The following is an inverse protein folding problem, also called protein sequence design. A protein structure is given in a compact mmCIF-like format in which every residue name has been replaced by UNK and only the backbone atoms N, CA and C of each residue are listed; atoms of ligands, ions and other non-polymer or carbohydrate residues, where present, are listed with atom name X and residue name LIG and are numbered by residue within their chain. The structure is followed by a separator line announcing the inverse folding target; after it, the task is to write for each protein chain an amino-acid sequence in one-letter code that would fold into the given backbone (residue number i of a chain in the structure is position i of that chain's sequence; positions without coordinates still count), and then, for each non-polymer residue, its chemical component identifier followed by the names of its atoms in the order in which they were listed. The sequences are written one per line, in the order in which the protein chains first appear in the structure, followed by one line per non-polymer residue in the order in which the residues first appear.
data_IF_257678528838
#
_entry.id   IF_257678528838
#
_cell.length_a   1.000
_cell.length_b   1.000
_cell.length_c   1.000
_cell.angle_alpha   90.00
_cell.angle_beta   90.00
_cell.angle_gamma   90.00
#
_symmetry.space_group_name_H-M   'P 1'
#
loop_
_entity.id
_entity.type
_entity.pdbx_description
1 polymer ?
#
# COMPACT_ATOMS: atom_id res chain seq x y z
N UNK A 1 -35.86 13.02 45.35
CA UNK A 1 -36.25 12.21 44.14
C UNK A 1 -35.74 12.50 43.25
N UNK A 2 -36.78 14.33 42.62
CA UNK A 2 -36.67 14.43 41.36
C UNK A 2 -34.94 15.45 40.99
N UNK A 3 -34.33 15.43 42.43
CA UNK A 3 -33.28 16.36 41.68
C UNK A 3 -31.97 15.02 41.19
N UNK A 4 -32.35 13.63 42.07
CA UNK A 4 -31.53 12.34 41.80
C UNK A 4 -32.01 11.90 39.88
N UNK A 5 -33.25 12.45 39.63
CA UNK A 5 -33.57 12.21 38.43
C UNK A 5 -33.35 12.86 37.36
N UNK A 6 -32.56 14.10 37.73
CA UNK A 6 -32.48 15.26 36.90
C UNK A 6 -30.75 14.74 36.70
N UNK A 7 -30.55 14.66 37.78
CA UNK A 7 -29.01 14.03 37.35
C UNK A 7 -28.93 12.77 36.35
N UNK A 8 -29.56 11.67 36.74
CA UNK A 8 -29.36 10.98 36.27
C UNK A 8 -29.31 10.58 34.55
N UNK A 9 -30.82 11.54 33.97
CA UNK A 9 -30.78 12.21 33.06
C UNK A 9 -29.90 12.82 31.95
N UNK A 10 -29.34 13.74 33.07
CA UNK A 10 -28.03 14.52 32.41
C UNK A 10 -26.45 13.63 31.92
N UNK A 11 -26.50 12.88 33.20
CA UNK A 11 -25.52 11.52 32.70
C UNK A 11 -25.84 10.71 31.70
N UNK A 12 -27.44 10.23 31.24
CA UNK A 12 -27.54 9.27 30.17
C UNK A 12 -27.11 10.14 28.79
N UNK A 13 -28.07 11.70 28.69
CA UNK A 13 -27.78 11.93 27.13
C UNK A 13 -26.12 12.73 27.25
N UNK A 14 -25.10 12.52 28.41
CA UNK A 14 -23.48 13.29 28.24
C UNK A 14 -22.93 11.49 27.55
N UNK A 15 -23.60 10.33 28.00
CA UNK A 15 -23.29 8.90 28.14
C UNK A 15 -23.96 8.61 26.42
N UNK A 16 -24.78 9.37 25.63
CA UNK A 16 -25.39 9.13 24.81
C UNK A 16 -24.61 9.58 23.96
N UNK A 17 -23.80 11.09 23.95
CA UNK A 17 -23.30 11.90 22.69
C UNK A 17 -22.16 11.30 23.11
N UNK A 18 -21.17 10.95 23.85
CA UNK A 18 -20.00 10.09 24.21
C UNK A 18 -19.84 8.76 23.14
N UNK A 19 -20.89 8.45 22.94
CA UNK A 19 -20.90 7.32 22.33
C UNK A 19 -21.44 7.12 20.93
N UNK A 20 -21.86 8.54 20.54
CA UNK A 20 -21.78 8.98 19.40
C UNK A 20 -20.58 9.03 18.23
N UNK A 21 -20.03 10.19 19.42
CA UNK A 21 -18.71 10.64 19.25
C UNK A 21 -17.94 9.35 18.93
N UNK A 22 -17.78 8.48 19.65
CA UNK A 22 -17.07 7.09 19.76
C UNK A 22 -17.15 6.42 18.53
N UNK A 23 -18.02 6.30 18.40
CA UNK A 23 -18.72 5.35 17.05
C UNK A 23 -18.70 6.15 15.71
N UNK A 24 -18.64 7.56 15.36
CA UNK A 24 -18.38 8.71 14.49
C UNK A 24 -16.61 8.23 14.19
N UNK A 25 -15.67 8.60 15.32
CA UNK A 25 -14.10 8.14 15.28
C UNK A 25 -14.10 6.51 14.52
N UNK A 26 -14.38 5.47 15.40
CA UNK A 26 -14.46 4.19 14.79
C UNK A 26 -14.56 4.16 13.35
N UNK A 27 -15.87 4.94 12.85
CA UNK A 27 -16.23 4.94 11.52
C UNK A 27 -14.72 5.68 10.67
N UNK A 28 -14.27 6.79 10.91
CA UNK A 28 -13.63 7.26 10.53
C UNK A 28 -12.21 6.12 9.95
N UNK A 29 -12.15 6.10 11.58
CA UNK A 29 -10.28 5.38 11.66
C UNK A 29 -10.65 3.96 10.21
N UNK A 30 -12.47 2.72 10.32
CA UNK A 30 -12.16 2.35 9.33
C UNK A 30 -11.77 2.34 7.88
N UNK A 31 -12.46 3.97 7.88
CA UNK A 31 -12.67 4.17 6.45
C UNK A 31 -10.80 4.65 6.11
N UNK A 32 -10.42 5.45 6.90
CA UNK A 32 -9.06 5.60 6.92
C UNK A 32 -8.34 4.07 6.31
N UNK A 33 -8.39 2.84 7.63
CA UNK A 33 -7.91 1.72 7.43
C UNK A 33 -8.23 1.50 5.67
N UNK A 34 -9.41 1.24 5.21
CA UNK A 34 -9.18 1.22 3.79
C UNK A 34 -8.95 1.61 3.17
N UNK A 35 -8.72 3.07 2.92
CA UNK A 35 -8.50 3.83 2.26
C UNK A 35 -6.80 3.67 2.22
N UNK A 36 -6.11 3.81 2.95
CA UNK A 36 -4.04 2.75 3.29
C UNK A 36 -4.13 1.79 2.44
N UNK A 37 -5.49 0.76 2.53
CA UNK A 37 -4.79 -0.60 1.73
C UNK A 37 -5.22 -0.83 0.54
N UNK A 38 -5.83 0.14 0.05
CA UNK A 38 -6.40 0.19 -1.18
C UNK A 38 -5.64 1.58 -2.06
N UNK A 39 -4.93 1.98 -1.51
CA UNK A 39 -3.48 2.91 -1.65
C UNK A 39 -2.37 2.05 -1.75
N UNK A 40 -2.17 0.71 -1.14
CA UNK A 40 -0.97 0.76 -1.11
C UNK A 40 -1.18 -0.96 -2.14
N UNK A 41 -2.36 -1.55 -2.41
CA UNK A 41 -3.07 -2.19 -3.57
C UNK A 41 -2.44 -1.36 -4.81
N UNK A 42 -2.73 -0.37 -4.92
CA UNK A 42 -2.62 0.56 -6.23
C UNK A 42 -1.23 1.06 -6.02
N UNK A 43 -0.55 1.12 -5.24
CA UNK A 43 0.94 1.51 -5.16
C UNK A 43 2.06 0.05 -6.08
N UNK A 44 1.28 -1.20 -5.44
CA UNK A 44 1.73 -2.05 -5.32
C UNK A 44 1.74 -2.32 -6.92
N UNK A 45 0.33 -2.64 -7.49
CA UNK A 45 0.07 -2.69 -9.06
C UNK A 45 1.00 -1.78 -9.73
N UNK A 46 0.87 -0.65 -9.47
CA UNK A 46 1.80 0.94 -10.50
C UNK A 46 2.96 0.16 -10.57
N UNK A 47 4.43 -0.44 -9.49
CA UNK A 47 5.21 -0.09 -9.02
C UNK A 47 5.46 -2.05 -9.85
N UNK A 48 4.47 -2.81 -10.31
CA UNK A 48 4.65 -4.00 -11.11
C UNK A 48 4.82 -3.71 -12.20
N UNK A 49 3.50 -2.81 -13.14
CA UNK A 49 3.56 -1.87 -14.19
C UNK A 49 4.87 -1.85 -14.71
N UNK A 50 5.58 -0.67 -13.26
CA UNK A 50 6.79 0.05 -13.83
C UNK A 50 8.21 -1.22 -14.00
N UNK A 51 7.94 -2.20 -13.66
CA UNK A 51 8.90 -3.30 -13.52
C UNK A 51 9.04 -4.00 -15.09
N UNK A 52 7.80 -4.10 -15.52
CA UNK A 52 7.90 -4.87 -16.00
C UNK A 52 7.69 -4.06 -17.91
N UNK A 53 7.40 -2.64 -17.74
CA UNK A 53 7.91 -1.84 -18.44
C UNK A 53 9.82 -1.36 -18.53
N UNK A 54 10.64 -1.30 -17.14
CA UNK A 54 11.73 -1.21 -17.58
C UNK A 54 11.79 -2.30 -17.83
N UNK A 55 11.77 -3.31 -17.58
CA UNK A 55 12.22 -4.86 -18.20
C UNK A 55 11.88 -5.28 -19.49
N UNK A 56 10.95 -4.50 -20.11
CA UNK A 56 11.05 -4.05 -21.79
C UNK A 56 11.56 -3.46 -22.80
N UNK A 57 11.98 -2.28 -21.66
CA UNK A 57 12.79 -1.36 -22.41
C UNK A 57 14.28 -1.72 -22.55
N UNK A 58 14.48 -2.64 -20.92
CA UNK A 58 15.95 -3.29 -21.65
C UNK A 58 16.29 -4.52 -22.32
N UNK A 59 15.29 -4.97 -22.87
CA UNK A 59 15.17 -5.81 -23.70
C UNK A 59 15.73 -5.27 -24.94
N UNK A 60 14.85 -4.20 -25.66
CA UNK A 60 14.54 -3.62 -26.43
C UNK A 60 16.48 -2.55 -26.78
N UNK A 61 16.86 -2.07 -25.52
CA UNK A 61 18.00 -1.28 -25.77
C UNK A 61 19.48 -2.84 -26.16
N UNK A 62 18.70 -3.88 -25.51
CA UNK A 62 19.71 -5.54 -25.76
C UNK A 62 19.92 -5.60 -26.87
N UNK A 63 18.53 -5.38 -28.02
CA UNK A 63 17.88 -5.50 -29.39
C UNK A 63 18.96 -4.35 -30.30
N UNK A 64 18.72 -3.16 -29.96
CA UNK A 64 19.39 -2.34 -30.84
C UNK A 64 20.70 -2.34 -30.61
N UNK A 65 21.54 -2.72 -29.35
CA UNK A 65 23.00 -3.08 -29.37
C UNK A 65 22.95 -4.07 -30.30
N UNK A 66 22.50 -5.17 -30.38
CA UNK A 66 22.80 -5.98 -31.41
C UNK A 66 23.08 -5.51 -33.13
N UNK A 67 21.81 -4.60 -33.07
CA UNK A 67 21.84 -3.87 -34.38
C UNK A 67 22.59 -2.96 -34.92
N UNK A 68 22.93 -2.45 -33.70
CA UNK A 68 24.19 -0.82 -34.10
C UNK A 68 25.94 -2.47 -34.11
N UNK A 69 25.94 -3.51 -33.59
CA UNK A 69 27.16 -3.80 -33.46
C UNK A 69 27.20 -4.98 -35.41
N UNK A 70 25.96 -5.25 -35.31
CA UNK A 70 26.19 -5.67 -36.92
C UNK A 70 26.06 -4.57 -37.85
N UNK A 71 25.94 -3.72 -37.79
CA UNK A 71 25.82 -2.08 -38.55
C UNK A 71 26.85 -1.72 -38.66
N UNK A 72 27.81 -1.55 -37.31
CA UNK A 72 29.25 -1.50 -37.49
C UNK A 72 30.10 -2.74 -38.50
N UNK A 73 29.60 -4.05 -37.69
CA UNK A 73 30.49 -4.99 -38.56
C UNK A 73 30.64 -4.60 -40.32
N UNK A 74 29.12 -4.59 -40.50
CA UNK A 74 28.82 -4.25 -41.88
C UNK A 74 29.48 -3.14 -42.72
N UNK A 75 29.72 -1.88 -41.91
CA UNK A 75 30.09 -0.92 -42.29
C UNK A 75 31.42 -1.27 -42.36
N UNK A 76 31.81 -1.59 -41.49
CA UNK A 76 33.51 -1.58 -41.36
C UNK A 76 33.91 -2.87 -42.12
N UNK A 77 33.22 -4.06 -42.76
CA UNK A 77 33.83 -5.01 -43.55
C UNK A 77 32.96 -4.17 -45.26
N UNK A 78 32.65 -3.63 -45.35
CA UNK A 78 32.65 -2.59 -46.75
C UNK A 78 33.64 -1.81 -46.99
N UNK A 79 34.23 -1.14 -46.06
CA UNK A 79 35.36 -0.22 -45.85
C UNK A 79 36.93 -0.92 -45.98
N UNK A 80 37.01 -2.17 -45.45
CA UNK A 80 38.00 -3.06 -45.93
C UNK A 80 37.42 -3.45 -47.22
N UNK A 81 36.26 -3.97 -47.71
CA UNK A 81 36.65 -4.23 -49.37
C UNK A 81 36.61 -3.33 -50.11
N UNK A 82 36.32 -2.06 -49.79
CA UNK A 82 36.98 -0.66 -50.58
C UNK A 82 38.14 -0.34 -51.14
N UNK A 83 38.91 -0.30 -49.93
CA UNK A 83 40.28 -0.33 -49.23
C UNK A 83 40.84 -1.48 -50.43
N UNK A 84 40.51 -2.64 -50.43
CA UNK A 84 41.41 -3.82 -50.92
C UNK A 84 40.74 -3.94 -52.64
N UNK A 85 39.66 -3.32 -52.87
CA UNK A 85 39.33 -3.06 -54.63
C UNK A 85 40.08 -1.45 -54.69
N UNK A 86 40.30 0.03 -54.14
CA UNK A 86 40.57 0.57 -54.92
C UNK A 86 42.54 0.61 -55.46
N UNK A 87 42.95 -0.28 -55.19
CA UNK A 87 44.02 -0.27 -55.58
C UNK A 87 44.59 -0.10 -56.83
N UNK A 88 43.24 0.16 -57.97
CA UNK A 88 43.47 0.29 -59.20
C UNK A 88 42.01 0.63 -59.72
N UNK A 89 40.97 1.62 -59.11
CA UNK A 89 40.16 2.38 -60.26
C UNK A 89 38.99 3.11 -59.44
N UNK A 90 39.35 4.35 -59.44
CA UNK A 90 38.65 5.64 -58.75
C UNK A 90 37.20 5.35 -59.11
N UNK A 91 36.49 5.29 -58.41
CA UNK A 91 34.69 5.43 -58.50
C UNK A 91 34.55 6.32 -57.23
N UNK A 92 33.75 7.57 -57.96
CA UNK A 92 33.21 8.77 -57.08
C UNK A 92 31.45 7.80 -56.68
N UNK A 93 30.90 6.78 -57.18
CA UNK A 93 29.43 6.11 -56.34
C UNK A 93 29.38 6.22 -55.65
N UNK A 94 30.57 6.01 -54.51
CA UNK A 94 30.34 4.85 -53.45
C UNK A 94 30.20 5.87 -52.04
N UNK A 95 30.39 7.14 -52.03
CA UNK A 95 30.54 8.05 -51.01
C UNK A 95 28.92 8.42 -50.44
N UNK A 96 28.18 8.09 -51.09
CA UNK A 96 26.47 8.25 -50.35
C UNK A 96 26.03 6.68 -49.34
N UNK A 97 26.94 5.69 -50.36
CA UNK A 97 26.44 4.15 -49.34
C UNK A 97 27.03 4.50 -47.99
N UNK A 98 28.31 5.20 -47.96
CA UNK A 98 29.05 4.96 -46.92
C UNK A 98 28.56 6.21 -45.56
N UNK A 99 28.19 7.47 -46.31
CA UNK A 99 26.97 8.20 -45.58
C UNK A 99 26.31 7.61 -44.93
N UNK A 100 25.26 6.72 -45.93
CA UNK A 100 23.83 6.33 -45.38
C UNK A 100 24.07 5.36 -44.11
N UNK A 101 25.46 4.42 -44.62
CA UNK A 101 25.64 3.29 -43.14
C UNK A 101 26.16 4.01 -42.02
N UNK A 102 26.66 5.11 -42.07
CA UNK A 102 27.12 6.16 -40.84
C UNK A 102 26.32 6.93 -40.14
N UNK A 103 24.75 7.12 -41.80
CA UNK A 103 23.69 7.81 -40.10
C UNK A 103 22.75 6.81 -40.00
N UNK A 104 22.77 5.44 -40.47
CA UNK A 104 22.08 4.36 -39.89
C UNK A 104 23.09 4.33 -38.30
N UNK A 105 24.13 4.08 -38.51
CA UNK A 105 24.60 3.73 -37.01
C UNK A 105 24.43 5.13 -36.39
N UNK A 106 24.14 5.87 -36.35
CA UNK A 106 24.50 7.03 -35.64
C UNK A 106 22.92 7.37 -35.21
N UNK A 107 21.96 6.76 -35.67
CA UNK A 107 20.26 6.88 -35.76
C UNK A 107 20.78 5.80 -34.58
N UNK A 108 20.74 4.55 -34.69
CA UNK A 108 20.87 4.07 -33.62
C UNK A 108 21.24 4.00 -32.52
N UNK A 109 22.79 5.06 -32.42
CA UNK A 109 23.02 5.67 -30.93
C UNK A 109 22.14 6.37 -30.75
N UNK A 110 21.91 7.39 -31.33
CA UNK A 110 20.46 8.15 -30.69
C UNK A 110 19.50 7.26 -30.09
N UNK A 111 18.85 6.47 -30.63
CA UNK A 111 17.52 5.95 -29.80
C UNK A 111 18.06 4.65 -29.12
N UNK A 112 19.27 4.22 -29.01
CA UNK A 112 20.03 3.43 -27.54
C UNK A 112 20.24 4.76 -26.49
N UNK A 113 20.89 6.24 -27.02
CA UNK A 113 20.88 6.92 -25.86
C UNK A 113 18.87 7.67 -25.23
N UNK A 114 18.42 7.73 -26.28
CA UNK A 114 17.23 7.93 -25.67
C UNK A 114 16.42 7.42 -25.11
N UNK A 115 16.60 5.49 -25.51
CA UNK A 115 15.93 4.90 -24.42
C UNK A 115 17.16 4.74 -23.17
N UNK A 116 18.00 4.65 -23.24
CA UNK A 116 18.98 4.74 -21.37
C UNK A 116 18.42 6.16 -20.92
N UNK A 117 17.59 7.05 -21.32
CA UNK A 117 17.05 8.00 -20.60
C UNK A 117 15.69 7.88 -20.13
N UNK A 118 15.34 7.12 -21.19
CA UNK A 118 13.68 6.66 -20.09
C UNK A 118 13.97 5.58 -19.48
N UNK A 119 15.05 4.73 -19.56
CA UNK A 119 14.95 4.02 -18.52
C UNK A 119 15.67 4.07 -17.18
N UNK A 120 16.62 4.78 -17.40
CA UNK A 120 16.77 6.16 -16.05
C UNK A 120 15.97 7.27 -15.43
N UNK A 121 14.75 7.68 -16.15
CA UNK A 121 13.44 7.53 -15.70
C UNK A 121 12.75 7.03 -14.92
N UNK A 122 12.65 5.79 -15.73
CA UNK A 122 11.50 4.94 -14.93
C UNK A 122 12.05 4.41 -13.80
N UNK A 123 13.49 4.01 -13.62
CA UNK A 123 14.27 3.94 -12.23
C UNK A 123 14.16 4.56 -10.99
N UNK A 124 13.77 6.01 -11.45
CA UNK A 124 13.52 7.46 -10.43
C UNK A 124 11.91 7.08 -9.78
N UNK A 125 11.22 6.80 -10.89
CA UNK A 125 9.87 6.80 -10.73
C UNK A 125 9.41 5.49 -10.17
N UNK A 126 10.16 4.48 -10.52
CA UNK A 126 10.22 3.21 -9.28
C UNK A 126 10.60 3.68 -8.02
N UNK A 127 11.76 4.30 -7.90
CA UNK A 127 12.47 5.00 -6.47
C UNK A 127 11.11 5.11 -5.67
N UNK A 128 10.43 6.48 -6.33
CA UNK A 128 9.57 6.91 -5.80
C UNK A 128 8.07 6.77 -5.34
N UNK A 129 7.94 5.57 -6.41
CA UNK A 129 6.91 4.61 -6.24
C UNK A 129 7.29 3.99 -4.65
N UNK A 130 8.52 3.46 -4.66
CA UNK A 130 9.02 2.29 -2.89
C UNK A 130 8.72 3.14 -2.25
N UNK A 131 8.93 4.35 -2.15
CA UNK A 131 9.48 5.13 -1.03
C UNK A 131 7.34 5.71 -0.69
N UNK A 132 6.40 5.90 -1.62
CA UNK A 132 5.64 6.05 -1.11
C UNK A 132 4.34 4.69 -0.69
N UNK A 133 5.22 3.53 -0.88
CA UNK A 133 4.41 2.30 -0.81
C UNK A 133 4.97 2.16 0.35
N UNK A 134 6.09 2.37 1.10
CA UNK A 134 6.72 2.40 2.36
C UNK A 134 6.31 3.31 3.36
N UNK A 135 5.92 4.91 2.81
CA UNK A 135 5.18 5.59 4.00
C UNK A 135 3.47 5.25 4.29
N UNK A 136 3.46 4.50 3.23
CA UNK A 136 1.49 4.31 3.14
C UNK A 136 1.71 2.84 4.13
N UNK A 137 2.72 1.80 3.90
CA UNK A 137 2.41 0.84 4.64
C UNK A 137 3.02 1.35 6.29
N UNK A 138 3.61 2.10 6.90
CA UNK A 138 3.95 2.87 7.93
C UNK A 138 2.99 3.07 8.67
N UNK A 139 2.36 4.05 8.03
CA UNK A 139 0.56 4.76 8.51
C UNK A 139 0.30 3.47 8.70
N UNK A 140 -0.31 2.28 7.78
CA UNK A 140 -1.15 1.49 8.08
C UNK A 140 -0.67 0.69 8.84
N UNK A 141 0.39 0.22 9.42
CA UNK A 141 0.97 -0.56 10.43
C UNK A 141 0.74 0.32 12.24
N UNK A 142 1.34 1.56 11.97
CA UNK A 142 0.86 2.29 12.93
C UNK A 142 -0.69 2.89 13.43
N UNK A 143 -1.83 2.96 12.25
CA UNK A 143 -3.04 2.34 12.69
C UNK A 143 -3.37 1.27 12.95
N UNK A 144 -2.40 0.12 12.59
CA UNK A 144 -3.33 -1.10 12.95
C UNK A 144 -3.05 -1.51 14.84
N UNK A 145 -1.42 -1.00 14.82
CA UNK A 145 -1.21 -0.61 16.38
C UNK A 145 -2.04 -0.21 17.19
N UNK A 146 -2.50 1.02 17.05
CA UNK A 146 -3.36 2.07 17.52
C UNK A 146 -4.53 0.64 17.83
N UNK A 147 -5.30 0.56 17.02
CA UNK A 147 -6.47 -0.36 16.71
C UNK A 147 -6.54 -1.15 18.18
N UNK A 148 -5.01 -2.01 17.85
CA UNK A 148 -4.62 -3.18 18.52
C UNK A 148 -5.39 -2.69 20.56
N UNK A 149 -4.24 -1.62 20.46
CA UNK A 149 -4.36 -0.84 21.77
C UNK A 149 -5.73 -0.52 22.43
N UNK A 150 -6.20 0.03 21.56
CA UNK A 150 -7.66 0.53 21.77
C UNK A 150 -8.43 -0.40 22.19
N UNK A 151 -8.57 -2.03 20.92
CA UNK A 151 -9.20 -2.91 21.37
C UNK A 151 -9.14 -3.63 22.60
N UNK A 152 -7.65 -3.95 23.09
CA UNK A 152 -7.28 -4.55 24.66
C UNK A 152 -7.50 -3.40 25.80
N UNK A 153 -7.94 -1.99 25.28
CA UNK A 153 -8.11 -1.11 26.69
C UNK A 153 -9.75 -1.22 26.85
N UNK A 154 -10.25 -1.36 25.75
CA UNK A 154 -12.06 -1.35 25.24
C UNK A 154 -12.21 -3.01 26.10
N UNK A 155 -11.32 -3.90 25.83
CA UNK A 155 -11.66 -5.22 26.50
C UNK A 155 -11.25 -5.17 27.67
N UNK A 156 -10.40 -4.71 28.21
CA UNK A 156 -10.45 -4.54 29.86
C UNK A 156 -11.38 -3.42 30.57
N UNK A 157 -11.99 -2.70 30.03
CA UNK A 157 -12.90 -1.47 30.56
C UNK A 157 -14.10 -2.35 30.94
N UNK A 158 -14.83 -3.38 29.88
CA UNK A 158 -15.39 -4.09 29.65
C UNK A 158 -15.65 -5.02 30.91
N UNK A 159 -14.62 -5.66 31.15
CA UNK A 159 -14.48 -7.06 32.03
C UNK A 159 -14.31 -6.08 33.17
N UNK A 160 -13.87 -5.17 33.66
CA UNK A 160 -14.08 -4.26 35.05
C UNK A 160 -15.22 -4.21 35.41
N UNK A 161 -16.24 -4.01 33.88
CA UNK A 161 -17.49 -3.45 34.45
C UNK A 161 -18.26 -5.06 34.63
N UNK A 162 -18.06 -5.88 33.62
CA UNK A 162 -18.79 -7.15 34.16
C UNK A 162 -18.45 -7.62 35.45
N UNK A 163 -17.34 -7.62 36.07
CA UNK A 163 -17.02 -7.99 37.49
C UNK A 163 -17.49 -7.25 38.24
N UNK A 164 -17.51 -5.74 38.29
CA UNK A 164 -18.24 -4.76 39.07
C UNK A 164 -19.65 -5.19 39.31
N UNK A 165 -20.44 -5.28 37.86
CA UNK A 165 -21.90 -6.07 37.77
C UNK A 165 -21.83 -7.12 38.74
N UNK A 166 -20.88 -8.39 38.07
CA UNK A 166 -21.28 -9.46 39.32
C UNK A 166 -21.48 -9.30 40.31
N UNK A 167 -20.18 -8.41 41.43
CA UNK A 167 -19.89 -8.24 42.65
C UNK A 167 -21.66 -7.45 42.90
N UNK A 168 -22.08 -6.58 42.33
CA UNK A 168 -23.18 -5.75 42.53
C UNK A 168 -24.24 -6.47 42.29
N UNK A 169 -24.30 -7.59 41.98
CA UNK A 169 -25.66 -8.54 41.68
C UNK A 169 -25.45 -9.30 43.46
N UNK A 170 -24.19 -10.03 43.50
CA UNK A 170 -24.21 -10.71 44.40
C UNK A 170 -24.59 -10.13 45.96
N UNK A 171 -24.13 -9.01 45.73
CA UNK A 171 -24.68 -8.25 47.09
C UNK A 171 -25.86 -8.13 47.00
N UNK A 172 -26.71 -7.76 46.11
CA UNK A 172 -28.38 -7.41 45.75
C UNK A 172 -28.82 -8.63 45.86
N UNK A 173 -28.22 -9.80 45.85
CA UNK A 173 -28.85 -11.53 46.23
C UNK A 173 -28.80 -11.26 47.63
N UNK A 174 -27.80 -11.08 48.51
CA UNK A 174 -27.26 -11.24 49.68
C UNK A 174 -28.32 -10.49 50.91
N UNK A 175 -28.52 -9.07 50.02
CA UNK A 175 -29.71 -8.60 50.80
C UNK A 175 -30.82 -8.70 50.36
N UNK A 176 -31.54 -9.47 49.53
CA UNK A 176 -32.39 -9.81 49.00
C UNK A 176 -32.92 -10.62 50.71
N UNK A 177 -34.37 -10.18 51.43
CA UNK A 177 -34.75 -10.77 52.23
C UNK A 177 -34.94 -12.50 52.19
N UNK A 178 -34.29 -13.45 52.67
CA UNK A 178 -34.60 -14.59 52.57
C UNK A 178 -36.21 -14.88 53.00
N UNK A 179 -37.25 -14.66 51.84
CA UNK A 179 -38.18 -15.17 52.24
C UNK A 179 -37.97 -16.81 52.81
N UNK A 180 -38.00 -16.57 54.34
CA UNK A 180 -37.88 -18.22 54.57
C UNK A 180 -39.46 -19.04 54.80
N UNK A 181 -40.08 -19.23 53.47
CA UNK A 181 -41.02 -20.17 53.41
C UNK A 181 -40.27 -21.75 53.89
N UNK A 182 -40.13 -21.33 55.49
CA UNK A 182 -40.21 -22.32 56.24
C UNK A 182 -41.22 -23.20 56.00
N UNK A 183 -41.04 -24.95 55.13
CA UNK A 183 -41.76 -25.70 55.14
C UNK A 183 -42.35 -25.91 56.43
N UNK A 184 -43.26 -25.86 57.16
CA UNK A 184 -43.77 -25.98 58.21
C UNK A 184 -44.40 -27.14 58.73
N UNK A 185 -43.91 -28.04 58.95
CA UNK A 185 -45.21 -29.30 58.65
C UNK A 185 -45.95 -29.35 60.12
N UNK A 186 -46.24 -28.09 60.39
CA UNK A 186 -46.82 -27.96 61.70
C UNK A 186 -47.94 -27.10 61.52
N UNK A 187 -48.42 -26.45 60.37
CA UNK A 187 -49.60 -25.77 59.91
C UNK A 187 -50.55 -26.48 59.89
N UNK A 188 -51.01 -26.71 61.13
CA UNK A 188 -52.30 -27.26 61.81
C UNK A 188 -53.60 -26.54 61.43
N UNK A 189 -53.96 -26.90 60.57
CA UNK A 189 -55.52 -26.47 60.03
C UNK A 189 -55.99 -26.60 61.38
N UNK A 190 -56.88 -25.67 61.80
CA UNK A 190 -58.33 -25.24 62.21
C UNK A 190 -59.00 -24.07 61.52
#
# INVERSE_FOLDING_TARGET
MAEQHAQLEKINQRLKVGLQETEATLRRSRMAKTNLENDIISLQEQLKKAQTRSAALEREVQHLSHELERAEERHSQELRRFRNYDRGRETHSNTGSNEAASEEIEALRRQMEEKDRIISHEYQERAVLRSQLEDRNQKYFELKAIYEKEKGEWSEILARELQTHGQLKSQLEELRPKTQKGWNPFRREK
#
